data_IF_195136352018
#
_entry.id   IF_195136352018
#
_cell.length_a   1.000
_cell.length_b   1.000
_cell.length_c   1.000
_cell.angle_alpha   90.00
_cell.angle_beta   90.00
_cell.angle_gamma   90.00
#
_symmetry.space_group_name_H-M   'P 1'
#
loop_
_entity.id
_entity.type
_entity.pdbx_description
1 polymer ?
#
# COMPACT_ATOMS: atom_id res chain seq x y z
N UNK A 1 -0.14 42.40 56.73
CA UNK A 1 -0.64 43.09 56.25
C UNK A 1 0.72 43.71 55.36
N UNK A 2 0.45 44.65 54.22
CA UNK A 2 1.43 45.22 53.18
C UNK A 2 2.17 44.00 52.89
N UNK A 3 1.34 44.24 51.17
CA UNK A 3 1.82 44.87 49.94
C UNK A 3 2.67 44.55 49.12
N UNK A 4 2.24 43.78 48.33
CA UNK A 4 3.42 43.29 47.27
C UNK A 4 2.44 43.90 46.11
N UNK A 5 2.83 44.72 45.25
CA UNK A 5 2.37 45.74 44.18
C UNK A 5 2.12 44.69 42.57
N UNK A 6 1.56 45.58 42.05
CA UNK A 6 0.58 45.56 40.93
C UNK A 6 1.68 45.46 39.94
N UNK A 7 2.39 44.41 38.76
CA UNK A 7 2.73 44.00 37.50
C UNK A 7 2.14 44.08 36.52
N UNK A 8 1.63 45.01 36.05
CA UNK A 8 0.60 45.34 34.79
C UNK A 8 1.97 45.01 33.76
N UNK A 9 1.76 44.13 32.47
CA UNK A 9 2.23 44.46 31.47
C UNK A 9 1.03 43.10 30.08
N UNK A 10 0.04 43.96 30.02
CA UNK A 10 0.18 44.33 28.36
C UNK A 10 -0.53 43.40 26.93
N UNK A 11 -1.68 43.35 27.00
CA UNK A 11 -2.85 42.74 26.09
C UNK A 11 -2.30 43.03 24.93
N UNK A 12 -1.56 41.84 23.84
CA UNK A 12 -1.80 41.62 22.50
C UNK A 12 -2.43 41.05 21.85
N UNK A 13 -3.94 41.45 21.36
CA UNK A 13 -5.02 40.87 20.35
C UNK A 13 -4.52 41.37 19.06
N UNK A 14 -4.01 40.77 18.19
CA UNK A 14 -4.24 40.95 17.39
C UNK A 14 -5.37 40.57 16.10
N UNK A 15 -6.52 41.42 15.68
CA UNK A 15 -7.43 40.95 15.27
C UNK A 15 -6.84 41.76 13.75
N UNK A 16 -7.05 40.81 12.97
CA UNK A 16 -6.97 41.49 11.32
C UNK A 16 -8.78 40.92 10.50
N UNK A 17 -9.36 42.27 10.76
CA UNK A 17 -10.12 42.55 9.61
C UNK A 17 -9.97 43.14 8.33
N UNK A 18 -10.68 42.19 7.65
CA UNK A 18 -9.83 42.65 5.88
C UNK A 18 -11.30 42.88 5.70
N UNK A 19 -12.44 43.53 5.24
CA UNK A 19 -13.30 44.45 4.83
C UNK A 19 -12.23 45.44 3.58
N UNK A 20 -13.15 44.71 1.66
CA UNK A 20 -13.00 45.53 0.73
C UNK A 20 -14.55 45.23 0.60
N UNK A 21 -14.96 46.39 0.27
CA UNK A 21 -16.84 46.83 -0.37
C UNK A 21 -16.34 47.41 -1.32
N UNK A 22 -16.23 46.96 -2.85
CA UNK A 22 -16.46 47.79 -3.72
C UNK A 22 -17.64 47.30 -5.16
N UNK A 23 -18.80 47.88 -5.05
CA UNK A 23 -19.56 47.47 -6.51
C UNK A 23 -19.19 48.37 -7.03
N UNK A 24 -19.09 47.94 -8.55
CA UNK A 24 -19.42 48.46 -9.46
C UNK A 24 -20.44 47.25 -10.19
N UNK A 25 -21.41 47.54 -10.95
CA UNK A 25 -22.23 47.59 -12.34
C UNK A 25 -21.60 47.85 -13.86
N UNK A 26 -21.49 46.86 -14.68
CA UNK A 26 -21.15 46.83 -15.77
C UNK A 26 -22.20 46.25 -16.61
N UNK A 27 -23.43 46.61 -17.13
CA UNK A 27 -24.36 45.97 -18.02
C UNK A 27 -23.51 46.19 -19.69
N UNK A 28 -24.17 44.87 -20.21
CA UNK A 28 -24.32 44.68 -21.76
C UNK A 28 -22.88 44.73 -22.19
N UNK A 29 -23.03 43.40 -22.60
CA UNK A 29 -23.24 43.35 -24.38
C UNK A 29 -23.09 41.14 -24.62
N UNK A 30 -24.52 40.70 -25.23
CA UNK A 30 -24.50 39.72 -26.14
C UNK A 30 -23.52 39.58 -26.62
N UNK A 31 -22.78 38.93 -27.64
CA UNK A 31 -22.40 37.76 -28.23
C UNK A 31 -21.53 36.72 -28.08
N UNK A 32 -22.28 35.35 -28.56
CA UNK A 32 -22.72 35.15 -29.64
C UNK A 32 -21.62 34.77 -30.78
N UNK A 33 -21.00 34.04 -30.12
CA UNK A 33 -19.69 32.83 -31.50
C UNK A 33 -19.33 31.13 -31.10
N UNK A 34 -19.90 30.52 -32.09
CA UNK A 34 -19.67 29.13 -32.64
C UNK A 34 -19.08 28.35 -31.54
N UNK A 35 -20.26 27.25 -31.53
CA UNK A 35 -20.01 25.45 -31.03
C UNK A 35 -19.17 24.85 -32.35
N UNK A 36 -17.71 24.58 -31.60
CA UNK A 36 -16.93 23.34 -32.08
C UNK A 36 -17.65 22.41 -31.68
N UNK A 37 -18.03 20.98 -32.56
CA UNK A 37 -18.30 20.19 -31.89
C UNK A 37 -17.26 18.98 -31.44
N UNK A 38 -16.73 18.49 -30.27
CA UNK A 38 -16.02 17.72 -29.12
C UNK A 38 -16.12 18.32 -27.94
N UNK A 39 -17.30 19.20 -27.23
CA UNK A 39 -17.30 19.36 -25.81
C UNK A 39 -18.82 18.30 -25.24
N UNK A 40 -18.70 17.97 -24.26
CA UNK A 40 -19.86 17.26 -23.70
C UNK A 40 -20.32 18.15 -23.15
N UNK A 41 -21.61 18.52 -23.16
CA UNK A 41 -22.50 19.52 -22.78
C UNK A 41 -22.77 19.47 -21.15
N UNK A 42 -22.52 19.64 -20.24
CA UNK A 42 -22.31 19.29 -18.60
C UNK A 42 -23.91 18.97 -18.35
N UNK A 43 -24.35 17.75 -18.14
CA UNK A 43 -25.17 16.71 -17.85
C UNK A 43 -26.36 17.55 -17.01
N UNK A 44 -27.79 17.43 -16.73
CA UNK A 44 -28.57 18.47 -15.90
C UNK A 44 -28.43 18.04 -14.88
N UNK A 45 -27.99 18.52 -13.74
CA UNK A 45 -27.87 18.24 -12.52
C UNK A 45 -26.46 17.82 -11.82
N UNK A 46 -25.32 18.52 -12.84
CA UNK A 46 -23.89 18.03 -12.69
C UNK A 46 -23.55 19.57 -12.04
N UNK A 47 -22.81 19.46 -10.68
CA UNK A 47 -21.94 20.45 -10.52
C UNK A 47 -21.04 20.83 -10.95
N UNK A 48 -21.10 22.60 -11.18
CA UNK A 48 -19.68 22.89 -12.23
C UNK A 48 -18.51 22.91 -11.37
N UNK A 49 -17.54 23.14 -12.18
CA UNK A 49 -16.16 22.98 -11.17
C UNK A 49 -15.83 23.93 -10.22
N UNK A 50 -16.38 25.04 -9.85
CA UNK A 50 -16.35 26.27 -8.91
C UNK A 50 -16.87 25.56 -7.80
N UNK A 51 -17.91 24.92 -7.47
CA UNK A 51 -18.75 24.42 -6.55
C UNK A 51 -18.55 23.33 -5.74
N UNK A 52 -18.35 23.29 -4.80
CA UNK A 52 -17.86 22.33 -3.42
C UNK A 52 -18.26 21.58 -4.13
N UNK A 53 -18.13 20.21 -3.98
CA UNK A 53 -18.59 18.51 -4.12
C UNK A 53 -19.58 18.26 -3.17
N UNK A 54 -18.37 18.63 -1.57
CA UNK A 54 -19.48 18.33 -0.58
C UNK A 54 -20.15 19.19 0.67
N UNK A 55 -20.37 20.34 -0.12
CA UNK A 55 -21.30 21.23 0.94
C UNK A 55 -21.59 22.28 -0.32
N UNK A 56 -22.55 23.78 0.33
CA UNK A 56 -23.16 24.35 -1.16
C UNK A 56 -21.96 25.36 -1.08
N UNK A 57 -20.76 25.83 -0.92
CA UNK A 57 -19.99 26.78 -1.19
C UNK A 57 -19.43 26.59 -2.40
N UNK A 58 -19.84 27.95 -3.07
CA UNK A 58 -19.56 28.27 -4.56
C UNK A 58 -17.60 28.96 -4.31
N UNK A 59 -16.91 29.10 -5.06
CA UNK A 59 -15.18 29.33 -5.10
C UNK A 59 -15.79 30.20 -6.75
N UNK A 60 -14.54 31.20 -6.90
CA UNK A 60 -14.28 32.22 -7.83
C UNK A 60 -13.61 31.12 -8.87
N UNK A 61 -13.06 30.35 -8.28
CA UNK A 61 -11.90 29.68 -9.42
C UNK A 61 -11.73 27.90 -8.97
N UNK A 62 -10.99 26.95 -9.98
CA UNK A 62 -11.13 25.71 -9.69
C UNK A 62 -10.27 25.39 -8.53
N UNK A 63 -8.79 25.88 -8.37
CA UNK A 63 -7.78 26.29 -7.86
C UNK A 63 -8.25 26.46 -6.02
N UNK A 64 -9.03 27.35 -6.02
CA UNK A 64 -10.14 27.88 -4.88
C UNK A 64 -10.55 27.01 -4.53
N UNK A 65 -11.72 26.14 -5.17
CA UNK A 65 -12.31 24.92 -4.94
C UNK A 65 -11.55 23.97 -4.58
N UNK A 66 -10.66 23.42 -5.05
CA UNK A 66 -10.01 22.71 -4.53
C UNK A 66 -8.83 22.51 -3.05
N UNK A 67 -8.70 23.79 -3.00
CA UNK A 67 -8.03 24.01 -1.81
C UNK A 67 -9.12 24.10 -0.39
N UNK A 68 -10.52 24.50 -0.60
CA UNK A 68 -11.03 24.41 0.17
C UNK A 68 -11.70 23.29 0.41
N UNK A 69 -12.00 22.53 -0.69
CA UNK A 69 -12.41 20.68 -0.60
C UNK A 69 -10.90 20.15 0.46
N UNK A 70 -9.93 20.45 0.10
CA UNK A 70 -8.42 19.71 0.87
C UNK A 70 -8.97 20.37 2.44
N UNK A 71 -9.10 21.94 2.34
CA UNK A 71 -9.03 22.39 3.88
C UNK A 71 -10.20 22.03 5.08
N UNK A 72 -11.79 22.20 4.01
CA UNK A 72 -12.30 22.09 5.13
C UNK A 72 -12.81 20.71 5.05
N UNK A 73 -13.00 20.01 4.00
CA UNK A 73 -12.92 18.92 3.74
C UNK A 73 -12.22 17.37 3.64
N UNK A 74 -10.98 17.96 4.44
CA UNK A 74 -10.26 16.75 4.43
C UNK A 74 -9.74 15.91 2.62
N UNK A 75 -10.41 16.52 1.41
CA UNK A 75 -10.31 15.58 0.07
C UNK A 75 -8.81 15.70 -0.35
N UNK A 76 -8.15 14.45 -0.60
CA UNK A 76 -7.12 14.11 -0.92
C UNK A 76 -6.96 13.75 -2.57
N UNK A 77 -6.57 14.13 -3.41
CA UNK A 77 -5.98 13.47 -4.74
C UNK A 77 -5.08 12.76 -4.54
N UNK A 78 -5.19 11.11 -4.62
CA UNK A 78 -4.08 10.56 -4.90
C UNK A 78 -3.27 10.82 -6.15
N UNK A 79 -1.77 10.75 -5.91
CA UNK A 79 -0.45 10.54 -7.08
C UNK A 79 -0.65 11.59 -7.80
N UNK A 80 -0.98 13.01 -7.33
CA UNK A 80 -1.08 14.66 -8.06
C UNK A 80 0.14 14.71 -9.05
N UNK A 81 1.27 13.98 -8.67
CA UNK A 81 2.28 14.11 -10.07
C UNK A 81 2.15 14.06 -11.50
N UNK A 82 1.22 12.49 -10.96
CA UNK A 82 1.06 11.92 -12.65
C UNK A 82 -0.42 12.70 -13.28
N UNK A 83 -1.12 13.58 -12.63
CA UNK A 83 -2.22 13.93 -13.31
C UNK A 83 -2.14 14.78 -13.84
N UNK A 84 -2.77 14.95 -15.10
CA UNK A 84 -2.60 15.44 -16.41
C UNK A 84 -3.86 16.23 -16.40
N UNK A 85 -4.94 16.03 -16.37
CA UNK A 85 -6.22 17.11 -16.52
C UNK A 85 -7.04 16.88 -15.38
N UNK A 86 -6.81 17.68 -13.86
CA UNK A 86 -7.11 17.86 -12.98
C UNK A 86 -8.67 18.43 -12.92
N UNK A 87 -9.06 19.13 -13.98
CA UNK A 87 -10.30 19.94 -14.26
C UNK A 87 -10.94 19.16 -14.97
N UNK A 88 -10.31 17.94 -15.88
CA UNK A 88 -11.58 17.09 -16.54
C UNK A 88 -11.90 16.03 -15.37
N UNK A 89 -10.81 15.76 -14.53
CA UNK A 89 -11.20 14.52 -13.17
C UNK A 89 -12.45 15.67 -12.30
N UNK A 90 -11.90 16.47 -11.86
CA UNK A 90 -13.08 17.56 -10.76
C UNK A 90 -14.35 17.74 -11.74
N UNK A 91 -14.44 17.74 -12.51
CA UNK A 91 -15.87 17.69 -13.50
C UNK A 91 -16.33 16.45 -13.47
N UNK A 92 -15.62 15.03 -14.07
CA UNK A 92 -16.24 13.87 -13.85
C UNK A 92 -16.79 13.78 -12.19
N UNK A 93 -16.20 14.10 -11.34
CA UNK A 93 -16.70 14.11 -9.80
C UNK A 93 -17.68 14.72 -9.46
N UNK A 94 -17.94 16.06 -10.01
CA UNK A 94 -19.29 17.11 -9.63
C UNK A 94 -20.21 15.79 -11.06
N UNK A 95 -20.12 15.34 -11.47
CA UNK A 95 -21.40 14.46 -12.63
C UNK A 95 -21.35 13.50 -11.77
N UNK A 96 -20.51 12.73 -10.80
CA UNK A 96 -20.95 11.31 -10.51
C UNK A 96 -21.72 11.86 -9.14
N UNK A 97 -20.95 12.98 -8.57
CA UNK A 97 -21.91 13.54 -7.14
C UNK A 97 -23.16 14.31 -7.92
N UNK A 98 -23.17 14.83 -8.62
CA UNK A 98 -24.37 15.85 -8.97
C UNK A 98 -25.27 14.83 -9.66
N UNK A 99 -25.01 14.59 -10.63
CA UNK A 99 -26.24 13.58 -11.39
C UNK A 99 -26.26 12.52 -11.04
N UNK A 100 -25.32 11.32 -10.66
CA UNK A 100 -25.17 10.04 -10.53
C UNK A 100 -25.83 9.91 -9.35
N UNK A 101 -25.90 11.13 -7.72
CA UNK A 101 -26.17 11.17 -6.61
C UNK A 101 -25.40 10.15 -6.00
N UNK A 102 -24.36 9.94 -5.95
CA UNK A 102 -23.17 8.36 -6.12
C UNK A 102 -22.03 9.03 -4.87
N UNK A 103 -21.56 8.35 -3.56
CA UNK A 103 -20.74 8.81 -2.65
C UNK A 103 -19.05 8.15 -3.79
N UNK A 104 -18.60 9.08 -3.40
CA UNK A 104 -16.81 8.92 -4.25
C UNK A 104 -16.63 7.56 -3.51
N UNK A 105 -16.45 7.34 -1.92
CA UNK A 105 -15.72 6.44 -1.75
C UNK A 105 -16.71 4.45 -1.63
N UNK A 106 -17.91 4.80 -1.70
CA UNK A 106 -18.95 3.76 -1.18
C UNK A 106 -19.22 3.23 -2.61
N UNK A 107 -19.25 4.21 -3.96
CA UNK A 107 -19.41 3.25 -5.21
C UNK A 107 -20.93 2.84 -5.15
N UNK A 108 -20.98 2.06 -5.88
CA UNK A 108 -21.93 1.00 -6.02
C UNK A 108 -22.37 0.10 -4.58
N UNK A 109 -21.67 -0.14 -3.77
CA UNK A 109 -21.51 -1.29 -2.65
C UNK A 109 -22.43 -0.53 -1.65
N UNK A 110 -22.58 1.18 -1.71
CA UNK A 110 -23.25 1.83 -0.61
C UNK A 110 -24.73 1.82 -1.14
N UNK A 111 -25.10 2.96 -0.23
CA UNK A 111 -26.46 3.41 -0.82
C UNK A 111 -26.41 4.12 -2.40
N UNK A 112 -28.28 3.87 -2.57
CA UNK A 112 -28.16 5.03 -4.01
C UNK A 112 -28.85 6.11 -2.86
N UNK A 113 -28.48 7.51 -3.00
CA UNK A 113 -29.01 8.94 -2.46
C UNK A 113 -30.14 9.25 -3.79
N UNK A 114 -31.16 9.88 -3.34
CA UNK A 114 -32.09 10.70 -4.41
C UNK A 114 -31.81 11.99 -4.49
N UNK A 115 -31.13 12.48 -4.02
CA UNK A 115 -30.63 14.25 -4.09
C UNK A 115 -28.94 14.56 -3.76
N UNK A 116 -28.48 15.49 -4.21
CA UNK A 116 -27.30 16.13 -4.29
C UNK A 116 -26.78 15.98 -2.40
N UNK A 117 -28.27 16.80 -2.18
CA UNK A 117 -27.61 17.31 -0.89
C UNK A 117 -27.57 15.95 0.19
N UNK A 118 -28.51 14.86 -0.17
CA UNK A 118 -28.10 13.71 0.91
C UNK A 118 -27.12 12.97 0.87
N UNK A 119 -26.75 13.01 -0.46
CA UNK A 119 -25.18 12.60 -1.04
C UNK A 119 -24.08 12.82 -0.20
N UNK A 120 -24.28 14.88 -0.11
CA UNK A 120 -23.33 15.24 0.44
C UNK A 120 -23.68 15.41 2.05
N UNK A 121 -24.73 15.22 2.89
CA UNK A 121 -24.69 14.96 3.73
C UNK A 121 -24.15 13.87 4.11
N UNK A 122 -24.29 12.71 3.97
CA UNK A 122 -23.78 11.16 3.59
C UNK A 122 -21.96 11.23 3.57
N UNK A 123 -21.70 11.98 3.05
CA UNK A 123 -20.38 12.21 2.27
C UNK A 123 -19.60 12.82 4.09
N UNK A 124 -20.21 13.82 4.15
CA UNK A 124 -19.49 14.96 5.33
C UNK A 124 -20.22 14.12 7.13
N UNK A 125 -20.32 13.60 7.00
CA UNK A 125 -21.51 12.97 8.06
C UNK A 125 -20.47 11.50 8.60
N UNK A 126 -20.04 10.63 7.68
CA UNK A 126 -19.29 9.75 7.19
C UNK A 126 -17.78 9.89 7.14
N UNK A 127 -17.61 11.00 6.83
CA UNK A 127 -16.23 11.61 6.25
C UNK A 127 -15.83 10.94 4.96
N UNK A 128 -17.05 10.31 4.03
CA UNK A 128 -16.46 10.01 2.79
C UNK A 128 -15.84 10.85 1.64
N UNK A 129 -15.27 11.88 2.38
CA UNK A 129 -14.68 12.72 1.19
C UNK A 129 -13.39 12.79 0.51
N UNK A 130 -13.33 10.95 0.37
CA UNK A 130 -11.80 11.02 -0.14
C UNK A 130 -12.32 9.61 -1.47
N UNK A 131 -11.20 9.58 -1.99
CA UNK A 131 -11.43 9.59 -3.85
C UNK A 131 -11.08 7.77 -3.19
N UNK A 132 -11.72 6.64 -3.67
CA UNK A 132 -11.50 5.72 -3.70
C UNK A 132 -11.30 5.02 -5.01
N UNK A 133 -9.42 4.36 -4.65
CA UNK A 133 -9.01 4.07 -5.89
C UNK A 133 -8.36 2.59 -6.04
N UNK A 134 -8.86 1.98 -4.91
CA UNK A 134 -8.66 0.69 -4.75
C UNK A 134 -9.37 -0.22 -6.26
N UNK A 135 -9.03 -1.23 -6.56
CA UNK A 135 -9.39 -2.31 -7.76
C UNK A 135 -10.04 -1.77 -8.78
N UNK A 136 -11.04 -1.86 -8.92
CA UNK A 136 -11.87 -1.67 -10.23
C UNK A 136 -12.53 -0.46 -10.52
N UNK A 137 -12.05 0.21 -9.18
CA UNK A 137 -12.45 1.43 -9.32
C UNK A 137 -11.13 2.83 -9.92
N UNK A 138 -9.82 1.81 -9.64
CA UNK A 138 -8.86 2.82 -10.47
C UNK A 138 -9.14 3.01 -11.93
N UNK A 139 -9.66 1.77 -12.51
CA UNK A 139 -9.97 2.19 -14.14
C UNK A 139 -10.41 3.49 -14.34
N UNK A 140 -11.63 3.34 -13.92
CA UNK A 140 -12.64 4.75 -13.80
C UNK A 140 -12.27 5.69 -14.38
N UNK A 141 -10.92 5.70 -13.60
CA UNK A 141 -10.35 7.46 -13.34
C UNK A 141 -8.62 7.49 -14.22
N UNK A 142 -8.38 6.27 -14.71
CA UNK A 142 -6.81 5.74 -15.64
C UNK A 142 -7.25 7.13 -16.91
N UNK A 143 -7.96 7.67 -17.23
CA UNK A 143 -8.18 8.50 -18.55
C UNK A 143 -7.29 9.84 -18.42
N UNK A 144 -7.49 10.41 -16.17
CA UNK A 144 -7.00 11.80 -16.36
C UNK A 144 -5.79 11.35 -15.86
N UNK A 145 -4.74 10.25 -15.48
CA UNK A 145 -3.77 9.70 -15.31
C UNK A 145 -2.52 9.33 -16.29
N UNK A 146 -1.42 9.35 -16.05
CA UNK A 146 0.12 9.90 -17.04
C UNK A 146 0.29 8.75 -16.12
N UNK A 147 0.78 7.75 -15.87
CA UNK A 147 1.85 7.31 -14.81
C UNK A 147 2.79 6.53 -15.97
N UNK A 148 3.10 6.85 -17.27
CA UNK A 148 4.07 6.84 -18.15
C UNK A 148 5.48 7.02 -17.88
N UNK A 149 5.71 8.07 -17.41
CA UNK A 149 6.67 9.24 -16.84
C UNK A 149 7.26 8.40 -15.92
N UNK A 150 6.65 7.44 -14.86
CA UNK A 150 6.95 6.73 -13.79
C UNK A 150 7.92 5.26 -14.23
N UNK A 151 7.63 4.99 -15.47
CA UNK A 151 8.21 3.91 -16.18
C UNK A 151 9.66 4.38 -16.82
N UNK A 152 11.08 4.00 -16.25
CA UNK A 152 12.25 4.76 -17.04
C UNK A 152 12.23 4.00 -18.30
N UNK A 153 11.96 2.37 -17.90
CA UNK A 153 12.10 1.32 -19.14
C UNK A 153 11.47 1.52 -20.41
N UNK A 154 10.03 2.33 -20.28
CA UNK A 154 9.27 2.86 -21.64
C UNK A 154 9.71 3.78 -22.55
N UNK A 155 10.23 3.59 -23.60
CA UNK A 155 11.32 4.41 -24.44
C UNK A 155 10.29 4.94 -25.14
N UNK A 156 10.32 6.73 -25.27
CA UNK A 156 9.20 7.19 -26.07
C UNK A 156 9.62 6.51 -27.39
N UNK A 157 8.44 5.91 -28.27
CA UNK A 157 8.79 5.62 -29.42
C UNK A 157 7.65 3.91 -29.55
N UNK A 158 7.21 3.34 -28.83
CA UNK A 158 6.55 2.75 -28.79
C UNK A 158 4.85 3.43 -28.92
N UNK A 159 4.11 2.87 -30.79
CA UNK A 159 2.80 3.35 -30.43
C UNK A 159 2.06 2.29 -29.90
N UNK A 160 0.46 2.65 -29.38
CA UNK A 160 -0.51 1.52 -29.31
C UNK A 160 -0.99 0.71 -29.91
N UNK A 161 -0.14 -0.09 -31.11
CA UNK A 161 -0.17 -0.98 -31.92
C UNK A 161 0.75 -2.26 -31.28
N UNK A 162 -0.64 -3.49 -30.70
CA UNK A 162 -0.19 -4.64 -30.11
C UNK A 162 0.46 -4.53 -28.84
N UNK A 163 -0.29 -4.73 -28.24
CA UNK A 163 0.00 -5.16 -27.01
C UNK A 163 -0.53 -6.61 -26.04
N UNK A 164 0.50 -7.34 -27.44
CA UNK A 164 0.87 -8.72 -27.46
C UNK A 164 2.53 -9.18 -27.48
N UNK A 165 3.15 -8.15 -26.49
CA UNK A 165 4.07 -8.45 -26.14
C UNK A 165 5.07 -8.87 -24.71
N UNK A 166 5.38 -9.79 -24.49
CA UNK A 166 5.58 -10.55 -23.57
C UNK A 166 6.12 -9.68 -22.60
N UNK A 167 5.87 -9.59 -20.98
CA UNK A 167 6.71 -8.68 -19.83
C UNK A 167 7.75 -8.87 -19.90
N UNK A 168 8.46 -8.36 -19.83
CA UNK A 168 10.34 -8.19 -19.97
C UNK A 168 10.30 -8.98 -18.69
N UNK A 169 10.75 -10.25 -18.41
CA UNK A 169 11.42 -10.74 -17.61
C UNK A 169 12.45 -9.82 -16.54
N UNK A 170 11.33 -9.00 -15.54
CA UNK A 170 11.88 -7.85 -15.22
C UNK A 170 12.58 -8.38 -13.75
N UNK A 171 14.00 -9.18 -14.60
CA UNK A 171 14.54 -9.59 -12.77
C UNK A 171 14.20 -10.53 -11.64
N UNK A 172 13.83 -11.37 -11.87
CA UNK A 172 13.66 -12.34 -11.24
C UNK A 172 12.88 -11.81 -9.88
N UNK A 173 11.30 -11.40 -9.23
CA UNK A 173 10.77 -11.25 -8.43
C UNK A 173 10.80 -13.06 -8.54
N UNK A 174 11.35 -13.89 -7.36
CA UNK A 174 11.28 -15.31 -7.11
C UNK A 174 10.82 -15.28 -5.42
N UNK A 175 9.86 -15.90 -5.29
CA UNK A 175 9.44 -16.11 -4.30
C UNK A 175 9.44 -17.77 -3.73
N UNK A 176 10.34 -18.20 -2.79
CA UNK A 176 10.59 -19.38 -2.20
C UNK A 176 9.96 -19.72 -1.08
N UNK A 177 8.68 -20.38 -1.92
CA UNK A 177 7.76 -21.08 -0.76
C UNK A 177 8.62 -21.72 0.54
N UNK A 178 9.59 -22.24 0.22
CA UNK A 178 10.49 -23.28 1.43
C UNK A 178 10.57 -22.12 2.48
N UNK A 179 11.78 -21.52 1.82
CA UNK A 179 12.12 -20.78 3.01
C UNK A 179 11.58 -19.42 3.04
N UNK A 180 10.29 -18.85 2.79
CA UNK A 180 9.40 -18.00 2.88
C UNK A 180 10.37 -16.77 3.05
N UNK A 181 10.83 -16.56 1.50
CA UNK A 181 11.84 -15.44 1.09
C UNK A 181 11.63 -15.04 -0.24
N UNK A 182 11.27 -13.59 -0.67
CA UNK A 182 11.47 -13.21 -1.35
C UNK A 182 12.07 -12.37 -2.08
N UNK A 183 12.76 -12.10 -3.19
CA UNK A 183 13.91 -12.00 -3.90
C UNK A 183 13.53 -10.87 -4.90
N UNK A 184 13.99 -9.48 -4.34
CA UNK A 184 13.77 -8.48 -4.95
C UNK A 184 14.42 -8.02 -6.23
N UNK A 185 13.74 -7.46 -7.50
CA UNK A 185 15.12 -7.30 -8.56
C UNK A 185 16.21 -6.41 -8.33
N UNK A 186 16.41 -5.70 -7.40
CA UNK A 186 17.53 -5.25 -6.36
C UNK A 186 18.77 -6.15 -5.84
N UNK A 187 18.00 -7.62 -6.15
CA UNK A 187 19.07 -8.45 -5.85
C UNK A 187 18.32 -8.72 -3.64
N UNK A 188 17.95 -7.46 -3.08
CA UNK A 188 17.63 -7.40 -2.09
C UNK A 188 16.43 -9.30 -1.25
N UNK A 189 16.84 -9.60 -0.33
CA UNK A 189 16.24 -10.71 0.19
C UNK A 189 14.97 -10.10 1.27
N UNK A 190 14.15 -10.59 1.23
CA UNK A 190 12.45 -9.88 2.11
C UNK A 190 12.25 -11.37 3.05
N UNK A 191 12.25 -11.64 3.71
CA UNK A 191 12.03 -12.69 4.66
C UNK A 191 10.38 -12.76 5.64
N UNK A 192 9.50 -13.58 5.28
CA UNK A 192 8.43 -13.69 5.71
C UNK A 192 8.12 -13.12 6.99
N UNK A 193 6.82 -12.37 7.82
CA UNK A 193 6.57 -11.55 8.83
C UNK A 193 6.18 -12.98 10.05
N UNK A 194 6.49 -13.96 10.06
CA UNK A 194 6.50 -14.90 10.40
C UNK A 194 7.74 -15.51 11.36
N UNK A 195 8.70 -14.88 10.43
CA UNK A 195 10.02 -15.40 11.11
C UNK A 195 11.00 -14.53 11.68
N UNK A 196 10.34 -13.47 12.13
CA UNK A 196 10.73 -12.09 12.81
C UNK A 196 11.53 -12.84 13.90
N UNK A 197 10.71 -13.47 14.75
CA UNK A 197 11.40 -13.82 15.96
C UNK A 197 12.98 -14.64 15.64
N UNK A 198 13.31 -15.68 14.62
CA UNK A 198 14.31 -16.02 13.86
C UNK A 198 15.05 -14.64 13.73
N UNK A 199 14.79 -13.95 12.47
CA UNK A 199 15.33 -13.11 12.00
C UNK A 199 16.21 -11.80 13.40
N UNK A 200 15.07 -12.03 14.12
CA UNK A 200 15.94 -11.47 15.71
C UNK A 200 17.03 -11.36 16.45
N UNK A 201 17.06 -13.43 16.22
CA UNK A 201 17.91 -14.24 17.15
C UNK A 201 19.67 -13.19 16.53
N UNK A 202 20.47 -13.11 17.92
CA UNK A 202 21.63 -12.92 18.10
C UNK A 202 22.26 -14.64 18.07
N UNK A 203 22.31 -15.01 17.58
CA UNK A 203 23.80 -16.35 17.82
C UNK A 203 24.50 -15.78 17.79
N UNK A 204 25.37 -15.68 19.24
CA UNK A 204 26.71 -15.28 19.69
C UNK A 204 27.68 -16.05 18.72
N UNK A 205 28.99 -14.81 18.47
CA UNK A 205 30.06 -15.17 17.53
C UNK A 205 30.24 -16.70 18.01
N UNK A 206 30.22 -17.66 16.67
CA UNK A 206 30.86 -18.55 17.32
C UNK A 206 32.15 -18.81 18.38
N UNK A 207 31.49 -19.17 19.30
CA UNK A 207 33.02 -19.48 20.17
C UNK A 207 33.69 -20.52 19.17
N UNK A 208 34.91 -20.20 18.78
CA UNK A 208 35.79 -21.18 18.39
C UNK A 208 36.61 -21.76 19.69
N UNK A 209 35.94 -22.87 20.15
CA UNK A 209 35.96 -23.64 20.60
C UNK A 209 37.56 -24.15 20.81
N UNK A 210 38.59 -23.40 21.02
CA UNK A 210 39.82 -23.76 21.36
C UNK A 210 39.59 -25.13 21.97
N UNK A 211 39.60 -26.53 21.28
CA UNK A 211 39.68 -27.88 21.88
C UNK A 211 40.79 -27.50 22.49
N UNK A 212 40.83 -27.44 23.98
CA UNK A 212 42.05 -28.14 24.26
C UNK A 212 42.37 -29.23 24.98
N UNK A 213 42.71 -29.85 24.09
CA UNK A 213 42.93 -31.24 24.10
C UNK A 213 43.39 -32.05 25.57
N UNK A 214 42.70 -32.22 26.81
CA UNK A 214 43.14 -32.45 27.71
C UNK A 214 42.97 -34.31 27.18
N UNK A 215 43.50 -35.13 26.66
CA UNK A 215 43.58 -36.11 26.09
C UNK A 215 43.86 -36.84 27.52
N UNK A 216 44.67 -36.65 28.05
CA UNK A 216 44.69 -37.47 29.28
C UNK A 216 43.80 -37.22 30.98
N UNK A 217 42.81 -36.39 30.35
CA UNK A 217 41.47 -36.23 31.48
C UNK A 217 40.61 -37.37 31.01
N UNK A 218 40.74 -37.49 29.31
CA UNK A 218 38.99 -38.18 28.56
C UNK A 218 39.82 -39.61 28.97
N UNK A 219 40.90 -40.03 28.66
CA UNK A 219 41.37 -41.16 28.71
C UNK A 219 41.26 -41.97 30.36
N UNK A 220 41.29 -40.97 31.07
CA UNK A 220 40.44 -41.51 32.67
C UNK A 220 39.23 -41.85 32.70
N UNK A 221 38.53 -40.92 32.09
CA UNK A 221 37.16 -41.16 32.24
C UNK A 221 36.54 -42.29 31.24
N UNK A 222 36.93 -42.57 30.25
CA UNK A 222 37.24 -43.77 29.51
C UNK A 222 37.92 -44.76 30.27
N UNK A 223 38.44 -44.83 30.77
CA UNK A 223 38.78 -46.31 31.47
C UNK A 223 38.40 -46.47 32.69
N UNK A 224 37.50 -45.54 33.69
CA UNK A 224 36.25 -45.44 34.05
C UNK A 224 35.06 -46.11 34.10
N UNK A 225 35.02 -45.79 32.64
CA UNK A 225 33.75 -46.18 32.06
C UNK A 225 33.58 -47.45 31.73
N UNK A 226 34.99 -47.85 30.55
CA UNK A 226 34.89 -48.93 30.89
C UNK A 226 35.01 -50.27 31.92
N UNK A 227 35.66 -49.57 33.31
CA UNK A 227 35.50 -50.25 34.07
C UNK A 227 34.10 -50.74 34.73
N UNK A 228 33.05 -49.70 34.48
CA UNK A 228 31.68 -49.76 34.95
C UNK A 228 30.74 -50.60 33.74
N UNK A 229 31.33 -51.38 32.91
CA UNK A 229 30.87 -51.65 31.73
C UNK A 229 30.37 -51.37 30.69
N UNK A 230 30.73 -49.99 30.74
CA UNK A 230 30.47 -49.25 29.66
C UNK A 230 31.34 -49.46 28.27
N UNK A 231 30.97 -50.31 27.40
CA UNK A 231 31.65 -50.32 26.14
C UNK A 231 31.33 -49.67 25.18
N UNK A 232 31.73 -48.43 24.66
CA UNK A 232 31.74 -47.61 23.59
C UNK A 232 31.39 -48.49 22.38
N UNK A 233 30.09 -48.01 22.09
CA UNK A 233 29.30 -48.59 21.00
C UNK A 233 30.29 -48.49 19.56
N UNK A 234 30.62 -49.51 19.79
CA UNK A 234 31.33 -49.42 17.90
C UNK A 234 30.46 -50.92 17.83
N UNK A 235 29.47 -50.77 17.11
CA UNK A 235 28.58 -52.10 16.93
C UNK A 235 29.26 -52.71 15.74
N UNK A 236 29.90 -53.78 16.32
CA UNK A 236 30.58 -54.94 15.13
C UNK A 236 29.58 -55.61 14.92
N UNK A 237 29.48 -55.33 13.20
CA UNK A 237 28.31 -56.49 12.96
C UNK A 237 28.36 -58.05 13.37
N UNK A 238 27.30 -58.96 13.85
CA UNK A 238 26.87 -59.74 13.36
C UNK A 238 27.25 -60.92 12.02
N UNK A 239 28.53 -61.43 12.04
CA UNK A 239 28.78 -62.28 11.09
C UNK A 239 29.40 -63.19 11.29
N UNK A 240 29.10 -64.28 11.28
CA UNK A 240 29.36 -65.94 10.96
C UNK A 240 29.75 -67.43 11.95
N UNK A 241 28.80 -67.80 11.98
CA UNK A 241 28.53 -68.82 11.54
C UNK A 241 29.65 -69.97 12.80
N UNK A 242 28.89 -70.91 13.60
CA UNK A 242 29.06 -72.70 13.79
C UNK A 242 27.98 -72.47 14.99
N UNK A 243 27.22 -73.50 14.50
CA UNK A 243 27.50 -75.11 13.96
C UNK A 243 26.44 -75.53 13.58
N UNK A 244 26.60 -76.42 12.24
CA UNK A 244 25.90 -77.59 11.86
C UNK A 244 25.80 -78.76 12.79
N UNK A 245 24.66 -79.19 13.15
CA UNK A 245 24.56 -80.64 14.01
C UNK A 245 23.05 -81.02 13.14
N UNK A 246 23.52 -82.01 12.32
CA UNK A 246 22.19 -82.99 11.93
C UNK A 246 21.60 -82.47 10.57
N UNK A 247 22.07 -82.41 9.38
CA UNK A 247 21.83 -84.19 8.78
C UNK A 247 20.22 -84.37 8.60
N UNK A 248 20.47 -84.73 7.56
CA UNK A 248 18.94 -85.00 6.42
C UNK A 248 17.69 -84.97 6.10
N UNK A 249 17.27 -84.72 5.16
CA UNK A 249 17.18 -84.79 3.56
C UNK A 249 16.01 -84.53 3.15
N UNK A 250 16.00 -84.41 1.86
CA UNK A 250 14.55 -84.17 0.82
C UNK A 250 14.09 -84.89 0.32
N UNK A 251 12.84 -85.19 0.09
CA UNK A 251 11.97 -85.85 -1.13
C UNK A 251 11.59 -87.40 -1.29
N UNK A 252 10.19 -87.51 -0.97
CA UNK A 252 9.77 -88.10 -2.36
C UNK A 252 8.48 -89.27 -2.02
N UNK A 253 7.29 -88.78 -2.44
CA UNK A 253 6.19 -89.11 -2.56
C UNK A 253 6.17 -91.32 -2.42
N UNK A 254 5.24 -91.99 -1.83
CA UNK A 254 4.54 -93.19 -2.01
C UNK A 254 3.12 -93.30 -1.73
#
# INVERSE_FOLDING_TARGET
GEEWEDMEEEEEEEEEEDMDEDEEEVADQREGDSVGPSGSAPLPGSLPVTDCLFCPHHSKSLLKNVAHMTKVHGFFLPDVEFLVDLRGLIRYLGEKVGAGNVCLWCNEKGRSFYSTEAVQSHMTDKSHCKLFTDGDAALEFADFYDFRSSYPDRKEGEKEEEADEELPDDGNLEYDEDTLELTLPSGAKVGHRSLVRYYKQRFGTQRALVLTHNTKAVGRVLRQYKALGWGGDAGEADTCEREKRAAFCPLASG
#
